data_IF_530153963860
#
_entry.id   IF_530153963860
#
_cell.length_a   1.000
_cell.length_b   1.000
_cell.length_c   1.000
_cell.angle_alpha   90.00
_cell.angle_beta   90.00
_cell.angle_gamma   90.00
#
_symmetry.space_group_name_H-M   'P 1'
#
loop_
_entity.id
_entity.type
_entity.pdbx_description
1 polymer ?
#
# COMPACT_ATOMS: atom_id res chain seq x y z
N UNK A 1 4.31 -9.34 10.10
CA UNK A 1 5.26 -10.18 9.52
C UNK A 1 4.58 -10.68 8.26
N UNK A 2 5.32 -10.47 7.23
CA UNK A 2 4.34 -11.11 6.01
C UNK A 2 4.59 -12.45 6.32
N UNK A 3 3.49 -13.44 5.65
CA UNK A 3 3.72 -15.05 5.36
C UNK A 3 5.09 -15.52 4.72
N UNK A 4 5.71 -16.07 5.45
CA UNK A 4 7.41 -16.31 4.74
C UNK A 4 7.28 -17.11 3.51
N UNK A 5 8.06 -16.15 2.71
CA UNK A 5 7.81 -16.69 0.84
C UNK A 5 8.63 -17.96 0.71
N UNK A 6 8.36 -19.49 0.58
CA UNK A 6 8.69 -20.34 0.20
C UNK A 6 9.44 -20.51 -1.00
N UNK A 7 10.19 -21.51 -1.65
CA UNK A 7 10.57 -21.91 -3.34
C UNK A 7 11.16 -22.91 -2.68
N UNK A 8 11.79 -23.44 -4.24
CA UNK A 8 12.65 -25.14 -4.60
C UNK A 8 13.68 -24.43 -4.25
N UNK A 9 14.53 -25.28 -4.13
CA UNK A 9 15.81 -24.48 -3.48
C UNK A 9 16.78 -24.78 -4.83
N UNK A 10 17.25 -23.85 -5.28
CA UNK A 10 18.17 -23.66 -6.40
C UNK A 10 19.49 -23.98 -6.24
N UNK A 11 19.95 -24.86 -7.27
CA UNK A 11 21.54 -25.37 -7.56
C UNK A 11 21.31 -26.74 -8.43
N UNK A 12 22.10 -26.75 -9.23
CA UNK A 12 22.85 -27.95 -10.10
C UNK A 12 23.70 -29.21 -9.11
N UNK A 13 22.26 -29.86 -8.30
CA UNK A 13 22.46 -31.79 -7.92
C UNK A 13 20.92 -32.05 -7.57
N UNK A 14 20.79 -33.73 -8.22
CA UNK A 14 19.32 -33.97 -7.94
C UNK A 14 20.01 -34.42 -6.54
N UNK A 15 20.70 -34.17 -5.59
CA UNK A 15 20.58 -34.00 -4.15
C UNK A 15 19.84 -32.78 -3.48
N UNK A 16 18.86 -32.85 -3.28
CA UNK A 16 18.28 -31.68 -2.78
C UNK A 16 18.61 -31.57 -1.53
N UNK A 17 19.05 -29.79 -1.39
CA UNK A 17 19.83 -28.84 -0.19
C UNK A 17 18.26 -29.05 0.79
N UNK A 18 18.84 -30.25 1.68
CA UNK A 18 17.98 -30.01 3.16
C UNK A 18 17.49 -28.79 3.99
N UNK A 19 16.55 -28.47 4.15
CA UNK A 19 15.75 -27.74 4.45
C UNK A 19 14.92 -28.41 5.92
N UNK A 20 14.72 -27.16 6.92
CA UNK A 20 13.72 -27.63 7.95
C UNK A 20 12.02 -27.30 7.30
N UNK A 21 12.59 -26.88 6.32
CA UNK A 21 10.89 -26.80 5.16
C UNK A 21 10.12 -27.62 4.66
N UNK A 22 9.52 -27.66 4.67
CA UNK A 22 8.65 -29.03 3.57
C UNK A 22 7.53 -28.46 2.98
N UNK A 23 7.36 -28.29 1.65
CA UNK A 23 5.97 -28.18 0.85
C UNK A 23 5.33 -29.17 0.42
N UNK A 24 4.39 -29.35 1.15
CA UNK A 24 3.49 -30.70 1.19
C UNK A 24 2.34 -30.17 0.45
N UNK A 25 2.41 -30.69 -0.35
CA UNK A 25 0.67 -30.94 -1.46
C UNK A 25 0.01 -32.11 -1.22
N UNK A 26 -1.64 -31.63 -1.25
CA UNK A 26 -2.56 -32.38 -1.30
C UNK A 26 -2.71 -32.66 0.11
N UNK A 27 -2.67 -31.12 0.84
CA UNK A 27 -2.79 -31.06 2.14
C UNK A 27 -3.13 -29.76 2.42
N UNK A 28 -4.07 -29.19 3.02
CA UNK A 28 -4.30 -27.84 3.40
C UNK A 28 -6.17 -27.37 3.61
N UNK A 29 -6.50 -26.55 3.73
CA UNK A 29 -8.03 -26.19 4.30
C UNK A 29 -9.00 -26.40 2.84
N UNK A 30 -8.19 -26.10 1.63
CA UNK A 30 -8.91 -26.94 0.69
C UNK A 30 -9.12 -28.22 0.45
N UNK A 31 -8.92 -28.90 0.72
CA UNK A 31 -8.79 -30.46 0.76
C UNK A 31 -8.89 -30.52 2.24
N UNK A 32 -9.77 -29.80 3.27
CA UNK A 32 -10.20 -30.03 4.05
C UNK A 32 -9.55 -30.65 5.31
N UNK A 33 -8.04 -30.24 5.55
CA UNK A 33 -7.59 -30.16 6.85
C UNK A 33 -7.10 -28.79 7.31
N UNK A 34 -7.42 -29.05 8.06
CA UNK A 34 -7.13 -27.20 9.44
C UNK A 34 -4.87 -27.37 9.28
N UNK A 35 -4.73 -26.44 9.63
CA UNK A 35 -3.59 -26.08 9.74
C UNK A 35 -3.22 -26.91 11.51
N UNK A 36 -4.08 -26.76 11.70
CA UNK A 36 -3.66 -27.43 13.52
C UNK A 36 -3.78 -28.80 13.60
N UNK A 37 -4.14 -29.28 12.69
CA UNK A 37 -4.23 -30.59 12.36
C UNK A 37 -3.08 -31.19 11.56
N UNK A 38 -2.96 -30.58 10.39
CA UNK A 38 -1.46 -30.71 10.06
C UNK A 38 -0.59 -30.39 11.07
N UNK A 39 -0.42 -29.54 11.64
CA UNK A 39 0.97 -29.71 12.81
C UNK A 39 0.71 -30.20 13.63
N UNK A 40 -0.10 -31.11 14.14
CA UNK A 40 -0.24 -32.18 15.31
C UNK A 40 0.11 -33.21 14.54
N UNK A 41 0.07 -33.48 13.58
CA UNK A 41 0.72 -34.97 12.41
C UNK A 41 1.95 -35.11 12.12
N UNK A 42 2.60 -33.61 11.76
CA UNK A 42 4.01 -33.21 11.52
C UNK A 42 4.50 -33.26 13.16
N UNK A 43 4.01 -32.73 14.31
CA UNK A 43 4.96 -32.92 15.35
C UNK A 43 5.79 -34.05 15.95
N UNK A 44 4.50 -35.35 15.50
CA UNK A 44 5.41 -36.67 15.81
C UNK A 44 7.05 -36.76 15.35
N UNK A 45 7.33 -35.93 14.17
CA UNK A 45 8.82 -35.97 13.95
C UNK A 45 9.82 -35.19 14.53
N UNK A 46 8.92 -33.81 14.76
CA UNK A 46 10.09 -32.88 16.01
C UNK A 46 9.07 -31.75 16.23
N UNK A 47 9.87 -30.83 16.69
CA UNK A 47 8.76 -29.57 17.16
C UNK A 47 8.71 -28.63 15.79
N UNK A 48 7.94 -28.38 15.50
CA UNK A 48 6.75 -27.81 14.12
C UNK A 48 6.60 -26.01 14.88
N UNK A 49 7.33 -25.07 14.67
CA UNK A 49 7.50 -24.08 14.23
C UNK A 49 6.03 -23.36 13.24
N UNK A 50 5.75 -24.11 12.67
CA UNK A 50 4.08 -23.39 12.43
C UNK A 50 4.18 -24.41 11.02
N UNK A 51 2.78 -23.92 10.13
CA UNK A 51 1.90 -24.39 9.51
C UNK A 51 1.23 -23.48 8.50
N UNK A 52 1.97 -22.87 7.11
CA UNK A 52 1.74 -21.97 6.42
C UNK A 52 1.14 -22.40 4.66
N UNK A 53 0.25 -21.17 4.88
CA UNK A 53 -0.37 -22.03 3.26
C UNK A 53 0.88 -21.50 2.02
N UNK A 54 1.34 -22.47 0.99
CA UNK A 54 2.54 -22.51 0.42
C UNK A 54 1.93 -21.45 -1.27
N UNK A 55 0.93 -21.92 -1.16
CA UNK A 55 -0.26 -20.74 -2.22
C UNK A 55 -1.45 -20.36 -1.94
N UNK A 56 -2.08 -19.31 -2.93
CA UNK A 56 -3.75 -18.84 -2.69
C UNK A 56 -4.56 -20.54 -2.95
N UNK A 57 -4.29 -21.56 -3.42
CA UNK A 57 -4.91 -22.49 -3.60
C UNK A 57 -5.30 -23.41 -2.63
N UNK A 58 -4.92 -23.15 -1.37
CA UNK A 58 -5.69 -23.91 -0.44
C UNK A 58 -5.12 -25.57 0.27
N UNK A 59 -4.70 -25.98 -1.19
CA UNK A 59 -4.53 -27.50 -1.23
C UNK A 59 -2.81 -28.11 -1.10
N UNK A 60 -2.21 -26.69 -0.52
CA UNK A 60 -0.79 -27.03 -0.60
C UNK A 60 -0.35 -26.49 1.05
N UNK A 61 0.39 -26.43 1.82
CA UNK A 61 0.97 -26.11 3.08
C UNK A 61 2.62 -26.08 2.82
N UNK A 62 3.35 -25.31 3.60
CA UNK A 62 4.54 -25.56 4.06
C UNK A 62 4.41 -25.57 5.72
N UNK A 63 5.48 -26.50 6.32
CA UNK A 63 5.85 -27.08 7.39
C UNK A 63 6.97 -26.58 7.72
N UNK A 64 6.84 -26.30 8.69
CA UNK A 64 8.58 -25.76 8.80
C UNK A 64 8.91 -25.86 10.51
N UNK A 65 10.09 -26.82 10.62
CA UNK A 65 10.76 -27.48 11.73
C UNK A 65 11.36 -26.36 12.41
N UNK A 66 12.10 -26.84 14.10
CA UNK A 66 13.42 -25.95 14.44
C UNK A 66 14.31 -26.77 13.62
N UNK A 67 14.33 -27.50 13.32
CA UNK A 67 15.65 -28.64 12.52
C UNK A 67 15.91 -29.17 11.37
N UNK A 68 16.83 -29.42 10.70
CA UNK A 68 16.28 -30.17 9.28
C UNK A 68 16.50 -31.89 9.19
N UNK A 69 16.40 -32.23 10.57
CA UNK A 69 16.62 -33.89 11.02
C UNK A 69 14.92 -34.30 11.36
N UNK A 70 14.25 -33.03 12.19
CA UNK A 70 12.85 -33.57 11.36
C UNK A 70 12.11 -33.71 10.10
N UNK A 71 12.33 -31.81 9.40
CA UNK A 71 11.88 -32.61 8.27
C UNK A 71 12.45 -33.55 7.48
N UNK A 72 13.37 -34.04 7.78
CA UNK A 72 14.30 -35.73 7.00
C UNK A 72 12.85 -36.76 7.54
N UNK A 73 13.34 -36.98 8.99
CA UNK A 73 12.58 -37.82 8.85
C UNK A 73 10.82 -37.82 9.01
N UNK A 74 10.46 -36.85 8.42
CA UNK A 74 8.98 -36.85 8.28
C UNK A 74 8.88 -36.71 6.83
N UNK A 75 9.91 -36.27 5.66
CA UNK A 75 9.69 -36.44 4.35
C UNK A 75 9.87 -37.73 4.34
N UNK A 76 11.06 -38.67 4.73
CA UNK A 76 11.03 -39.88 4.75
C UNK A 76 9.72 -41.02 5.01
N UNK A 77 8.75 -40.77 5.95
CA UNK A 77 7.87 -41.04 6.65
C UNK A 77 6.41 -40.85 5.84
N UNK A 78 6.36 -39.74 5.13
CA UNK A 78 5.09 -39.32 4.74
C UNK A 78 5.15 -39.06 3.03
N UNK A 79 6.24 -38.33 2.35
CA UNK A 79 6.17 -38.70 1.18
C UNK A 79 5.96 -39.96 0.46
N UNK A 80 5.01 -39.94 -0.87
CA UNK A 80 4.53 -40.89 -1.23
C UNK A 80 3.56 -42.25 -0.57
N UNK A 81 3.31 -41.83 1.01
CA UNK A 81 2.80 -42.77 1.93
C UNK A 81 1.49 -42.46 2.45
N UNK A 82 0.36 -43.60 2.41
CA UNK A 82 -0.84 -43.04 2.51
C UNK A 82 -0.57 -42.21 4.12
N UNK A 83 -1.51 -41.33 4.43
CA UNK A 83 -1.55 -40.70 5.82
C UNK A 83 -2.65 -41.36 6.76
N UNK A 84 -2.90 -42.12 7.70
CA UNK A 84 -4.19 -42.35 8.19
C UNK A 84 -4.98 -41.13 8.78
N UNK A 85 -3.85 -40.31 9.52
CA UNK A 85 -4.85 -39.27 10.37
C UNK A 85 -4.96 -37.87 9.48
N UNK A 86 -4.29 -37.89 8.39
CA UNK A 86 -4.90 -37.00 7.32
C UNK A 86 -6.00 -37.55 6.30
N UNK A 87 -7.11 -38.50 6.92
CA UNK A 87 -7.97 -39.39 5.85
C UNK A 87 -7.00 -40.05 4.96
N UNK A 88 -6.18 -41.00 5.05
CA UNK A 88 -5.42 -41.96 3.89
C UNK A 88 -5.16 -41.64 3.26
N UNK A 89 -4.80 -39.78 2.70
CA UNK A 89 -4.24 -39.16 1.45
C UNK A 89 -2.81 -39.57 1.56
N UNK A 90 -2.18 -39.69 0.22
CA UNK A 90 -0.63 -39.85 -0.19
C UNK A 90 -0.62 -38.58 -0.35
N UNK A 91 0.50 -37.57 0.56
CA UNK A 91 0.87 -36.95 0.13
C UNK A 91 2.56 -36.37 -0.49
N UNK A 92 2.97 -35.22 -1.03
CA UNK A 92 3.58 -35.00 -1.71
C UNK A 92 5.05 -33.77 -1.58
N UNK A 93 5.60 -34.37 -0.85
CA UNK A 93 6.89 -33.80 -0.12
C UNK A 93 8.02 -33.51 -0.72
N UNK A 94 8.75 -32.09 -0.77
CA UNK A 94 9.67 -31.79 -1.21
C UNK A 94 10.50 -30.81 -0.09
N UNK A 95 11.77 -30.84 0.43
CA UNK A 95 12.08 -29.52 0.67
C UNK A 95 11.85 -28.42 0.26
N UNK A 96 11.83 -27.40 0.73
CA UNK A 96 11.41 -25.89 0.36
C UNK A 96 12.16 -25.49 1.44
N UNK A 97 12.90 -24.14 0.52
CA UNK A 97 13.54 -23.25 1.29
C UNK A 97 13.00 -22.16 1.27
N UNK A 98 12.61 -21.23 2.46
CA UNK A 98 12.65 -20.05 3.14
C UNK A 98 13.45 -19.37 2.00
N UNK A 99 12.59 -18.48 1.22
CA UNK A 99 13.24 -17.71 0.13
C UNK A 99 13.66 -16.54 1.01
N UNK A 100 14.92 -15.96 1.33
CA UNK A 100 15.10 -14.40 1.28
C UNK A 100 14.40 -13.30 0.53
N UNK A 101 13.77 -12.98 0.77
CA UNK A 101 13.16 -11.64 0.11
C UNK A 101 14.25 -10.92 -1.10
N UNK A 102 14.11 -11.73 -2.32
CA UNK A 102 15.53 -11.63 -2.93
C UNK A 102 15.96 -9.79 -2.72
N UNK A 103 17.76 -10.35 -2.58
CA UNK A 103 18.64 -8.97 -2.08
C UNK A 103 18.24 -8.11 -3.82
N UNK A 104 18.16 -9.18 -4.56
CA UNK A 104 18.36 -8.24 -6.47
C UNK A 104 17.44 -7.57 -6.38
N UNK A 105 16.18 -7.04 -5.56
CA UNK A 105 15.55 -5.95 -6.00
C UNK A 105 15.65 -4.69 -4.68
N UNK A 106 16.65 -4.59 -4.44
CA UNK A 106 16.96 -3.80 -3.50
C UNK A 106 18.19 -2.47 -4.09
N UNK A 107 18.55 -2.59 -5.00
CA UNK A 107 18.67 -0.86 -5.94
C UNK A 107 17.61 -0.10 -6.29
N UNK A 108 16.23 -0.76 -5.64
CA UNK A 108 15.38 0.32 -6.12
C UNK A 108 14.22 1.17 -4.81
N UNK A 109 14.97 0.51 -3.47
CA UNK A 109 14.40 0.30 -1.97
C UNK A 109 14.37 2.00 -1.50
N UNK A 110 12.93 3.05 -1.92
CA UNK A 110 13.71 4.67 -1.06
C UNK A 110 13.89 4.48 0.33
N UNK A 111 14.31 5.38 0.73
CA UNK A 111 14.27 5.00 2.24
C UNK A 111 12.78 5.49 2.63
N UNK A 112 12.37 5.32 3.89
CA UNK A 112 10.75 5.86 4.22
C UNK A 112 11.12 6.41 5.42
N UNK A 113 10.93 7.70 5.38
CA UNK A 113 10.94 8.55 6.44
C UNK A 113 9.31 8.57 7.29
N UNK A 114 9.56 8.51 8.87
CA UNK A 114 8.41 8.57 9.31
C UNK A 114 7.75 10.00 9.99
N UNK A 115 8.72 11.22 9.60
CA UNK A 115 8.43 12.36 9.84
C UNK A 115 8.62 13.13 8.41
N UNK A 116 7.51 14.09 8.00
CA UNK A 116 7.83 14.91 6.89
C UNK A 116 9.11 15.50 6.45
N UNK A 117 9.35 16.12 7.89
CA UNK A 117 10.89 17.23 7.74
C UNK A 117 12.10 16.36 6.99
N UNK A 118 12.10 14.94 7.67
CA UNK A 118 12.77 14.24 6.71
C UNK A 118 13.04 14.37 5.40
N UNK A 119 12.09 14.50 4.55
CA UNK A 119 12.57 14.48 2.97
C UNK A 119 12.63 15.66 2.34
N UNK A 120 12.44 16.70 3.31
CA UNK A 120 13.27 17.71 2.58
C UNK A 120 12.42 18.42 1.06
N UNK A 121 10.92 18.18 1.69
CA UNK A 121 10.05 18.46 0.32
C UNK A 121 9.05 20.19 0.85
N UNK A 122 9.92 21.21 0.20
CA UNK A 122 8.68 22.29 0.62
C UNK A 122 7.63 21.95 0.71
N UNK A 123 6.69 22.48 1.91
CA UNK A 123 5.04 22.95 1.73
C UNK A 123 5.01 20.93 1.98
N UNK A 124 5.38 20.30 2.45
CA UNK A 124 5.01 18.89 2.93
C UNK A 124 4.73 18.95 4.52
N UNK A 125 3.37 18.65 4.85
CA UNK A 125 3.65 18.53 6.03
C UNK A 125 2.84 17.10 6.91
N UNK A 126 3.05 16.41 7.83
CA UNK A 126 2.33 15.52 8.10
C UNK A 126 1.99 15.32 9.68
N UNK A 127 0.89 15.51 10.31
CA UNK A 127 0.57 15.59 11.86
C UNK A 127 0.17 14.16 12.28
N UNK A 128 0.66 13.54 12.30
CA UNK A 128 0.27 12.25 13.19
C UNK A 128 -1.27 12.65 14.52
N UNK A 129 -2.02 11.14 14.48
CA UNK A 129 -3.25 11.21 15.11
C UNK A 129 -3.60 12.71 14.87
N UNK A 130 -4.16 13.31 13.89
CA UNK A 130 -5.34 14.27 13.83
C UNK A 130 -6.38 13.77 14.38
N UNK A 131 -6.92 12.89 14.21
CA UNK A 131 -8.35 12.51 14.61
C UNK A 131 -7.88 10.91 15.87
N UNK A 132 -8.81 10.70 16.80
CA UNK A 132 -8.86 9.95 16.99
C UNK A 132 -9.48 8.94 16.62
N UNK A 133 -9.34 7.46 17.40
CA UNK A 133 -9.92 6.36 17.31
C UNK A 133 -11.64 6.41 17.00
N UNK A 134 -12.59 7.08 17.80
CA UNK A 134 -13.79 7.27 17.53
C UNK A 134 -13.89 8.39 16.59
N UNK A 135 -13.26 9.24 16.17
CA UNK A 135 -13.99 10.21 15.28
C UNK A 135 -13.57 8.98 14.01
N UNK A 136 -12.17 8.63 13.53
CA UNK A 136 -12.04 7.62 12.80
C UNK A 136 -12.99 5.93 12.29
N UNK A 137 -13.73 5.84 13.16
CA UNK A 137 -15.20 4.54 13.44
C UNK A 137 -16.11 5.62 12.66
N UNK A 138 -16.55 6.55 13.78
CA UNK A 138 -17.53 7.67 12.46
C UNK A 138 -17.50 8.03 11.38
N UNK A 139 -15.87 8.51 11.41
CA UNK A 139 -15.92 8.94 9.43
C UNK A 139 -16.16 7.64 8.88
N UNK A 140 -15.71 6.57 8.98
CA UNK A 140 -15.72 4.88 8.47
C UNK A 140 -17.03 4.69 8.06
N UNK A 141 -17.99 4.61 9.31
CA UNK A 141 -19.60 4.40 9.29
C UNK A 141 -19.98 5.43 8.54
N UNK A 142 -19.52 6.68 8.55
CA UNK A 142 -20.69 7.36 7.82
C UNK A 142 -20.48 7.21 6.11
N UNK A 143 -19.10 6.86 5.71
CA UNK A 143 -18.82 6.86 3.90
C UNK A 143 -19.54 5.19 3.40
N UNK A 144 -19.17 4.31 4.65
CA UNK A 144 -19.69 2.87 4.31
C UNK A 144 -20.90 2.71 4.35
N UNK A 145 -22.09 3.63 4.75
CA UNK A 145 -23.62 3.44 4.46
C UNK A 145 -23.79 4.07 3.27
N UNK A 146 -23.26 4.75 2.53
CA UNK A 146 -23.03 5.71 1.10
C UNK A 146 -22.64 4.83 0.24
N UNK A 147 -23.39 5.12 -1.30
CA UNK A 147 -22.48 4.29 -2.11
C UNK A 147 -21.77 4.87 -3.01
N UNK A 148 -21.10 3.95 -3.44
CA UNK A 148 -19.63 4.30 -3.79
C UNK A 148 -19.52 3.90 -5.35
N UNK A 149 -18.65 4.63 -6.27
CA UNK A 149 -18.56 4.45 -7.38
C UNK A 149 -16.93 3.67 -7.65
N UNK A 150 -17.16 2.56 -8.20
CA UNK A 150 -16.12 1.79 -8.84
C UNK A 150 -14.98 2.42 -10.00
N UNK A 151 -13.85 3.09 -9.69
CA UNK A 151 -13.11 2.26 -10.96
C UNK A 151 -11.83 1.21 -11.20
N UNK A 152 -11.23 1.13 -11.84
CA UNK A 152 -11.11 -0.33 -12.40
C UNK A 152 -10.22 -0.99 -11.21
N UNK A 153 -9.92 0.12 -10.27
CA UNK A 153 -8.59 -0.87 -8.95
C UNK A 153 -9.21 -0.44 -7.72
N UNK A 154 -10.32 0.53 -7.53
CA UNK A 154 -10.53 1.38 -6.44
C UNK A 154 -11.44 1.58 -6.52
N UNK A 155 -12.79 1.85 -5.02
CA UNK A 155 -13.84 2.80 -5.12
C UNK A 155 -13.56 3.98 -4.79
N UNK A 156 -14.45 4.78 -4.77
CA UNK A 156 -14.51 6.62 -4.91
C UNK A 156 -15.58 6.98 -4.17
N UNK A 157 -15.58 8.34 -3.27
CA UNK A 157 -17.16 8.97 -2.96
C UNK A 157 -16.56 10.50 -3.67
N UNK A 158 -17.15 11.04 -4.02
CA UNK A 158 -17.22 12.14 -4.24
C UNK A 158 -18.05 13.44 -3.16
N UNK A 159 -17.41 14.65 -3.07
CA UNK A 159 -18.78 15.43 -2.33
C UNK A 159 -18.10 17.02 -2.95
N UNK A 160 -19.25 17.91 -2.51
CA UNK A 160 -18.60 19.26 -3.35
C UNK A 160 -18.88 18.99 -4.68
N UNK A 161 -17.79 18.57 -5.01
CA UNK A 161 -17.73 18.08 -6.75
C UNK A 161 -17.29 17.40 -6.92
N UNK A 162 -18.08 16.82 -8.33
CA UNK A 162 -17.16 15.05 -9.10
C UNK A 162 -16.08 15.56 -9.84
N UNK A 163 -14.99 14.55 -9.27
CA UNK A 163 -13.50 14.75 -9.90
C UNK A 163 -13.81 13.50 -11.35
N UNK A 164 -13.86 14.36 -12.53
CA UNK A 164 -13.91 13.33 -13.95
C UNK A 164 -12.73 13.03 -14.42
N UNK A 165 -12.39 11.13 -13.91
CA UNK A 165 -11.25 11.08 -14.00
C UNK A 165 -10.51 10.84 -15.43
N UNK A 166 -11.48 11.51 -16.60
CA UNK A 166 -11.46 10.86 -17.92
C UNK A 166 -10.51 12.42 -18.30
N UNK A 167 -11.01 13.55 -17.92
CA UNK A 167 -10.54 14.93 -17.96
C UNK A 167 -9.46 15.27 -16.93
N UNK A 168 -9.23 14.62 -15.63
CA UNK A 168 -8.75 15.06 -15.08
C UNK A 168 -8.99 16.16 -14.01
N UNK A 169 -10.03 16.80 -14.07
CA UNK A 169 -10.45 18.09 -13.97
C UNK A 169 -11.74 17.58 -12.72
N UNK A 170 -12.48 18.85 -12.54
CA UNK A 170 -13.45 19.30 -12.05
C UNK A 170 -14.57 20.13 -12.94
N UNK A 171 -15.95 19.45 -13.39
CA UNK A 171 -17.10 20.40 -13.65
C UNK A 171 -17.50 21.33 -13.13
N UNK A 172 -16.85 22.57 -12.92
CA UNK A 172 -17.41 23.71 -12.26
C UNK A 172 -18.88 24.36 -11.88
N UNK A 173 -19.39 23.53 -13.34
CA UNK A 173 -20.90 24.48 -13.21
C UNK A 173 -21.85 22.92 -12.68
N UNK A 174 -21.14 21.96 -12.03
CA UNK A 174 -21.90 20.77 -11.87
C UNK A 174 -21.40 20.90 -10.39
N UNK A 175 -22.05 21.58 -9.04
CA UNK A 175 -21.84 21.18 -7.86
C UNK A 175 -22.95 19.89 -7.36
N UNK A 176 -22.01 19.42 -6.40
CA UNK A 176 -22.72 18.10 -5.78
C UNK A 176 -23.53 18.65 -4.21
N UNK A 177 -23.61 19.95 -4.05
CA UNK A 177 -24.16 20.56 -2.53
C UNK A 177 -22.51 20.48 -1.80
N UNK A 178 -22.61 21.49 -0.68
CA UNK A 178 -21.94 21.09 0.36
C UNK A 178 -21.03 20.01 0.98
N UNK A 179 -19.85 20.03 1.44
CA UNK A 179 -19.17 19.33 2.33
C UNK A 179 -20.06 18.43 3.07
N UNK A 180 -20.18 17.43 3.44
CA UNK A 180 -21.29 16.80 4.43
C UNK A 180 -21.19 16.97 6.12
N UNK A 181 -22.56 17.17 6.64
CA UNK A 181 -21.49 18.06 7.86
C UNK A 181 -21.01 16.66 9.04
N UNK A 182 -20.73 15.34 8.47
CA UNK A 182 -19.86 14.61 9.45
C UNK A 182 -18.38 14.77 9.00
N UNK A 183 -17.87 16.16 7.94
CA UNK A 183 -16.32 16.17 7.85
C UNK A 183 -16.55 17.39 8.62
N UNK A 184 -17.18 18.21 8.74
CA UNK A 184 -17.16 19.37 9.59
C UNK A 184 -16.09 19.47 10.75
N UNK A 185 -16.19 18.49 11.48
CA UNK A 185 -15.07 18.40 13.19
C UNK A 185 -13.65 18.50 12.37
N UNK A 186 -13.52 17.61 10.85
CA UNK A 186 -11.73 17.74 10.48
C UNK A 186 -11.85 19.22 9.44
N UNK A 187 -12.78 19.85 9.47
CA UNK A 187 -12.94 21.33 8.58
C UNK A 187 -12.06 21.95 9.47
N UNK A 188 -12.71 22.09 10.66
CA UNK A 188 -12.58 22.84 11.85
C UNK A 188 -11.10 22.66 12.46
N UNK A 189 -10.67 21.42 12.42
CA UNK A 189 -9.22 20.61 12.91
C UNK A 189 -8.37 21.56 12.01
N UNK A 190 -8.30 21.43 10.55
CA UNK A 190 -7.67 21.89 9.40
C UNK A 190 -7.43 23.66 9.46
N UNK A 191 -8.73 23.96 10.05
CA UNK A 191 -8.72 25.77 10.19
C UNK A 191 -7.38 25.89 11.52
N UNK A 192 -7.33 25.07 12.28
CA UNK A 192 -6.27 25.43 13.26
C UNK A 192 -4.81 24.85 13.54
N UNK A 193 -4.88 24.60 12.05
CA UNK A 193 -2.93 24.47 11.67
C UNK A 193 -2.31 25.40 11.80
N UNK A 194 -1.17 25.60 12.73
CA UNK A 194 -0.12 26.59 12.90
C UNK A 194 0.27 26.66 11.12
N UNK A 195 1.27 27.70 11.64
CA UNK A 195 1.33 27.80 9.91
C UNK A 195 1.22 27.61 8.86
N UNK A 196 -0.42 27.79 8.47
CA UNK A 196 -0.73 28.30 7.15
C UNK A 196 -1.02 29.62 7.24
N UNK A 197 -0.19 30.19 6.05
CA UNK A 197 -0.94 31.48 6.24
C UNK A 197 -2.01 32.10 6.04
N UNK A 198 -3.29 32.66 6.20
CA UNK A 198 -4.28 32.71 6.98
C UNK A 198 -5.04 31.23 6.94
N UNK A 199 -4.98 30.08 7.30
CA UNK A 199 -5.59 29.54 8.13
C UNK A 199 -7.05 29.70 8.52
N UNK A 200 -7.47 30.89 8.80
CA UNK A 200 -9.10 31.20 9.34
C UNK A 200 -9.31 31.35 7.75
N UNK A 201 -9.09 31.35 6.50
CA UNK A 201 -9.56 31.78 5.44
C UNK A 201 -9.70 30.86 4.62
N UNK A 202 -8.72 29.10 4.92
CA UNK A 202 -9.54 28.17 4.01
C UNK A 202 -10.30 27.63 4.05
N UNK A 203 -10.86 27.81 2.73
CA UNK A 203 -12.13 27.48 2.64
C UNK A 203 -11.99 26.14 1.62
N UNK A 204 -12.65 24.86 1.98
CA UNK A 204 -12.37 23.83 1.40
C UNK A 204 -13.93 23.41 0.86
N UNK A 205 -14.00 23.07 -0.47
CA UNK A 205 -15.29 22.66 -1.09
C UNK A 205 -15.48 21.70 -1.71
N UNK A 206 -14.30 20.53 -1.95
CA UNK A 206 -14.27 19.53 -2.45
C UNK A 206 -13.79 18.64 -1.99
N UNK A 207 -14.28 17.11 -1.60
CA UNK A 207 -13.46 16.12 -1.00
C UNK A 207 -13.92 14.54 -2.05
N UNK A 208 -12.57 14.04 -2.17
CA UNK A 208 -12.53 12.81 -2.96
C UNK A 208 -12.47 12.12 -1.30
N UNK A 209 -13.27 10.71 -1.65
CA UNK A 209 -13.04 9.61 -0.58
C UNK A 209 -12.46 8.50 -1.32
N UNK A 210 -10.81 8.24 -1.16
CA UNK A 210 -10.70 6.83 -1.93
C UNK A 210 -10.22 5.41 -0.77
N UNK A 211 -11.22 4.38 -1.23
CA UNK A 211 -10.85 3.37 -0.66
C UNK A 211 -10.03 2.07 -1.42
N UNK A 212 -8.64 1.97 -1.05
CA UNK A 212 -7.87 0.92 -1.59
C UNK A 212 -7.61 -0.64 -0.80
N UNK A 213 -8.23 -1.51 -1.50
CA UNK A 213 -7.88 -2.54 -1.42
C UNK A 213 -6.44 -3.21 -1.12
N UNK A 214 -5.85 -4.09 -0.60
CA UNK A 214 -4.86 -4.56 -0.27
C UNK A 214 -4.21 -5.20 -1.48
N UNK A 215 -2.62 -4.32 -1.56
CA UNK A 215 -2.38 -4.55 -3.37
C UNK A 215 -2.46 -3.83 -3.57
N UNK A 216 -3.31 -2.74 -4.08
CA UNK A 216 -3.98 -1.32 -4.81
C UNK A 216 -3.14 0.08 -4.18
N UNK A 217 -2.59 0.31 -5.05
CA UNK A 217 -1.99 1.56 -5.24
C UNK A 217 -2.59 2.67 -6.05
N UNK A 218 -1.20 3.66 -6.41
CA UNK A 218 -2.08 4.92 -7.11
C UNK A 218 -0.75 5.33 -8.37
N UNK A 219 -1.19 5.19 -9.05
CA UNK A 219 0.44 5.99 -10.35
C UNK A 219 0.73 7.01 -9.48
N UNK A 220 1.74 7.73 -10.50
CA UNK A 220 2.36 8.96 -9.86
C UNK A 220 1.46 9.23 -10.49
N UNK A 221 1.69 11.12 -10.21
CA UNK A 221 0.52 12.04 -10.96
C UNK A 221 0.86 13.16 -9.59
N UNK A 222 0.62 14.45 -10.17
CA UNK A 222 0.27 15.85 -9.51
C UNK A 222 -1.25 16.00 -9.60
N UNK A 223 -1.86 16.62 -8.67
CA UNK A 223 -3.15 17.42 -9.03
C UNK A 223 -3.23 18.27 -9.36
N UNK A 224 -4.50 18.45 -10.59
CA UNK A 224 -4.61 19.37 -11.61
C UNK A 224 -4.39 20.50 -11.08
N UNK A 225 -3.59 21.40 -11.69
CA UNK A 225 -3.36 22.91 -11.72
C UNK A 225 -4.48 22.97 -11.71
N UNK A 226 -5.31 23.41 -12.70
CA UNK A 226 -6.30 24.35 -13.30
C UNK A 226 -7.61 23.75 -12.05
N UNK A 227 -7.52 22.47 -11.52
CA UNK A 227 -8.32 21.89 -10.61
C UNK A 227 -8.95 22.98 -9.56
N UNK A 228 -7.65 22.52 -8.89
CA UNK A 228 -7.31 22.71 -7.42
C UNK A 228 -6.68 24.07 -6.89
N UNK A 229 -6.79 24.57 -6.07
CA UNK A 229 -6.15 25.98 -5.10
C UNK A 229 -4.84 25.44 -5.08
N UNK A 230 -3.86 26.06 -3.86
CA UNK A 230 -2.41 25.75 -2.86
C UNK A 230 -2.80 24.65 -2.08
N UNK A 231 -3.51 24.62 -1.38
CA UNK A 231 -3.36 23.03 -0.57
C UNK A 231 -4.28 22.23 -0.54
N UNK A 232 -3.61 20.84 -0.14
CA UNK A 232 -4.57 19.76 -0.20
C UNK A 232 -4.04 18.94 0.94
N UNK A 233 -5.18 18.59 1.74
CA UNK A 233 -5.23 17.59 3.00
C UNK A 233 -5.66 16.26 2.88
N UNK A 234 -4.88 15.24 2.70
CA UNK A 234 -5.41 13.91 2.85
C UNK A 234 -5.78 13.56 4.18
N UNK A 235 -6.25 12.80 4.81
CA UNK A 235 -6.48 12.21 5.93
C UNK A 235 -6.72 10.97 5.90
N UNK A 236 -5.46 10.06 6.56
CA UNK A 236 -5.12 8.35 6.03
C UNK A 236 -5.94 8.08 6.84
N UNK A 237 -6.83 6.93 7.05
CA UNK A 237 -7.77 5.59 7.85
C UNK A 237 -7.62 4.20 7.41
N UNK A 238 -8.28 3.73 8.23
CA UNK A 238 -8.21 2.75 8.50
C UNK A 238 -7.23 1.43 8.51
N UNK A 239 -5.70 2.12 7.38
CA UNK A 239 -4.76 1.09 7.19
C UNK A 239 -3.93 2.48 6.77
N UNK A 240 -2.52 1.49 6.55
CA UNK A 240 -1.25 2.00 6.17
C UNK A 240 -1.12 2.51 5.10
N UNK A 241 0.07 3.21 4.68
CA UNK A 241 0.69 2.76 3.18
C UNK A 241 1.87 3.95 3.50
N UNK A 242 2.81 3.50 2.41
CA UNK A 242 3.92 4.14 2.00
C UNK A 242 3.67 5.40 0.90
N UNK A 243 3.39 6.27 0.62
CA UNK A 243 3.55 7.17 -0.07
C UNK A 243 5.39 8.06 -0.56
N UNK A 244 5.45 8.10 -1.57
CA UNK A 244 6.39 7.92 -2.94
C UNK A 244 6.64 9.17 -3.04
N UNK A 245 7.48 10.72 -3.33
CA UNK A 245 6.83 11.61 -4.27
C UNK A 245 8.28 11.74 -4.69
N UNK A 246 7.65 11.81 -6.44
CA UNK A 246 8.95 12.34 -7.65
C UNK A 246 8.85 13.69 -8.18
N UNK A 247 10.24 14.32 -8.00
CA UNK A 247 10.51 15.69 -8.74
C UNK A 247 11.32 15.17 -9.87
N UNK A 248 10.74 15.45 -11.49
CA UNK A 248 10.99 15.72 -12.70
C UNK A 248 12.45 16.77 -12.61
N UNK A 249 13.78 16.59 -13.29
CA UNK A 249 14.52 17.70 -12.92
C UNK A 249 14.10 17.97 -14.51
N UNK A 250 13.75 17.90 -15.45
CA UNK A 250 13.66 18.29 -16.74
C UNK A 250 11.90 18.35 -17.07
N UNK A 251 11.02 18.54 -15.68
CA UNK A 251 9.87 18.63 -16.07
C UNK A 251 9.23 17.31 -17.16
N UNK A 252 10.10 16.71 -17.81
CA UNK A 252 9.40 15.65 -19.05
C UNK A 252 9.59 14.42 -18.33
N UNK A 253 8.32 14.41 -17.38
CA UNK A 253 7.36 13.23 -17.18
C UNK A 253 6.63 12.22 -18.45
N UNK A 254 6.67 12.21 -19.41
CA UNK A 254 6.11 11.99 -20.89
C UNK A 254 6.68 11.03 -21.44
N UNK A 255 8.34 11.33 -21.19
CA UNK A 255 9.64 10.35 -21.85
C UNK A 255 9.80 9.25 -21.06
N UNK A 256 8.96 9.03 -20.11
CA UNK A 256 9.26 7.11 -19.13
C UNK A 256 8.60 5.97 -19.82
N UNK A 257 7.75 6.48 -20.82
CA UNK A 257 7.02 5.19 -21.50
C UNK A 257 8.28 4.03 -22.26
N UNK A 258 9.60 4.28 -22.69
CA UNK A 258 10.15 3.76 -23.90
C UNK A 258 11.40 3.49 -23.44
N UNK A 259 11.98 3.49 -21.94
CA UNK A 259 13.72 3.21 -21.60
C UNK A 259 13.43 2.20 -20.84
N UNK A 260 13.25 1.03 -21.30
CA UNK A 260 14.28 -0.28 -19.92
C UNK A 260 15.02 0.47 -19.45
N UNK A 261 15.26 0.88 -18.17
CA UNK A 261 15.50 1.59 -17.25
C UNK A 261 16.91 0.36 -16.82
N UNK A 262 18.46 0.36 -17.41
CA UNK A 262 19.42 -0.23 -16.68
C UNK A 262 19.57 0.36 -15.51
N UNK A 263 20.29 -0.17 -14.74
CA UNK A 263 20.57 0.72 -12.90
C UNK A 263 21.63 1.35 -12.50
N UNK A 264 22.57 1.87 -14.08
CA UNK A 264 23.94 1.94 -13.72
C UNK A 264 23.92 3.76 -13.84
N UNK A 265 23.31 4.39 -14.66
CA UNK A 265 22.83 6.01 -14.47
C UNK A 265 21.96 6.51 -14.21
N UNK A 266 21.81 7.12 -13.39
CA UNK A 266 20.92 8.46 -13.31
C UNK A 266 19.29 8.66 -13.21
N UNK A 267 18.88 8.10 -12.73
CA UNK A 267 17.01 8.25 -12.38
C UNK A 267 16.95 10.05 -12.63
N UNK A 268 15.88 10.50 -13.81
CA UNK A 268 16.25 11.65 -14.04
C UNK A 268 14.88 12.32 -13.06
N UNK A 269 14.88 11.55 -12.12
CA UNK A 269 13.91 12.25 -11.14
C UNK A 269 14.40 12.57 -9.37
N UNK A 270 13.99 12.75 -8.71
CA UNK A 270 14.35 12.63 -7.18
C UNK A 270 13.71 12.31 -6.82
N UNK A 271 13.59 11.03 -6.10
CA UNK A 271 12.68 9.95 -5.07
C UNK A 271 12.71 10.27 -3.91
N UNK A 272 11.63 10.31 -2.98
CA UNK A 272 11.45 10.28 -1.81
C UNK A 272 9.95 9.81 -1.15
N UNK A 273 9.86 8.81 0.04
CA UNK A 273 9.15 8.24 0.74
C UNK A 273 8.52 8.57 1.88
N UNK A 274 7.47 8.32 2.55
CA UNK A 274 6.89 8.73 3.93
C UNK A 274 6.10 7.59 4.34
N UNK A 275 5.79 7.14 5.66
CA UNK A 275 5.36 6.25 5.88
C UNK A 275 3.61 7.11 5.93
N UNK A 276 2.73 6.81 5.83
CA UNK A 276 1.18 7.62 6.10
C UNK A 276 0.59 6.59 6.89
N UNK A 277 0.84 6.60 8.95
CA UNK A 277 -0.07 5.99 9.44
C UNK A 277 -1.95 6.04 9.94
N UNK A 278 -2.39 5.38 9.31
CA UNK A 278 -4.04 5.81 10.08
C UNK A 278 -4.07 6.99 11.24
N UNK A 279 -5.32 7.56 11.05
CA UNK A 279 -5.64 8.78 11.43
C UNK A 279 -4.60 9.66 11.25
N UNK A 280 -3.76 9.93 10.44
CA UNK A 280 -2.73 11.40 10.04
C UNK A 280 -3.17 11.86 8.68
N UNK A 281 -2.69 13.18 9.24
CA UNK A 281 -3.25 14.49 8.11
C UNK A 281 -1.94 14.90 7.59
N UNK A 282 -1.90 14.46 6.13
CA UNK A 282 -0.70 14.87 5.10
C UNK A 282 -1.50 16.25 4.00
N UNK A 283 -0.73 17.20 4.41
CA UNK A 283 -0.90 18.57 3.85
C UNK A 283 0.61 18.49 2.39
N UNK A 284 -0.56 18.86 1.46
CA UNK A 284 0.60 19.37 0.19
C UNK A 284 0.47 20.96 -0.41
N UNK A 285 1.36 21.35 -0.22
CA UNK A 285 1.07 22.96 -0.43
C UNK A 285 2.55 23.34 -1.56
N UNK A 286 2.58 24.77 -2.10
CA UNK A 286 3.41 25.10 -2.56
C UNK A 286 4.19 24.21 -3.52
N UNK A 287 5.59 24.20 -3.04
CA UNK A 287 6.57 22.14 -4.31
C UNK A 287 5.91 21.45 -4.31
N UNK A 288 5.50 21.10 -2.93
CA UNK A 288 5.08 19.87 -2.83
C UNK A 288 3.60 19.52 -3.45
N UNK A 289 2.92 20.51 -3.68
CA UNK A 289 1.73 20.14 -4.21
C UNK A 289 1.77 20.32 -5.86
N UNK A 290 2.63 21.32 -6.30
CA UNK A 290 2.80 21.81 -7.59
C UNK A 290 3.94 21.51 -8.67
N UNK A 291 4.82 20.59 -8.15
CA UNK A 291 6.10 19.49 -8.61
C UNK A 291 6.06 18.31 -8.54
N UNK A 292 5.98 17.55 -7.10
CA UNK A 292 6.22 16.32 -6.97
C UNK A 292 4.92 15.87 -7.00
N UNK A 293 5.09 14.72 -7.84
CA UNK A 293 4.25 13.46 -8.15
C UNK A 293 3.75 12.79 -7.36
N UNK A 294 2.61 12.25 -6.69
CA UNK A 294 2.91 11.56 -5.62
C UNK A 294 2.24 10.37 -6.07
N UNK A 295 2.79 9.03 -5.43
CA UNK A 295 2.64 7.53 -5.85
C UNK A 295 2.11 6.81 -4.38
N UNK A 296 1.17 5.84 -4.26
CA UNK A 296 1.21 5.21 -3.55
C UNK A 296 1.34 3.74 -4.54
N UNK A 297 2.55 2.86 -3.76
CA UNK A 297 3.20 1.33 -4.83
C UNK A 297 1.89 0.07 -4.35
N UNK A 298 1.91 -0.41 -5.49
CA UNK A 298 0.99 -1.55 -5.83
C UNK A 298 1.67 -2.70 -5.31
N UNK A 299 1.95 -2.66 -4.05
CA UNK A 299 2.24 -3.97 -2.99
C UNK A 299 1.36 -3.83 -1.54
N UNK A 300 1.31 -5.40 -1.21
CA UNK A 300 0.58 -5.81 0.18
C UNK A 300 1.63 -5.54 1.25
N UNK A 301 2.47 -5.41 1.30
CA UNK A 301 3.91 -5.20 2.45
C UNK A 301 4.79 -4.36 1.74
N UNK A 302 4.67 -3.34 2.90
CA UNK A 302 5.38 -1.52 2.81
C UNK A 302 6.46 -2.67 3.69
N UNK A 303 7.93 -2.00 3.59
CA UNK A 303 9.31 -1.92 4.98
C UNK A 303 9.22 -0.73 5.11
N UNK A 304 9.17 -0.45 6.38
CA UNK A 304 9.44 0.65 6.74
C UNK A 304 10.64 0.98 7.84
N UNK A 305 11.41 1.69 7.24
CA UNK A 305 12.86 1.24 8.31
C UNK A 305 13.35 -0.22 8.53
N UNK A 306 13.05 -0.92 9.40
CA UNK A 306 13.60 -2.13 9.57
C UNK A 306 12.00 -2.99 9.66
N UNK A 307 11.00 -2.43 9.64
CA UNK A 307 9.56 -2.86 10.19
C UNK A 307 9.18 -3.59 8.99
N UNK A 308 8.56 -4.50 8.82
CA UNK A 308 7.77 -5.28 7.76
C UNK A 308 6.16 -5.32 8.12
N UNK A 309 5.42 -4.25 7.45
CA UNK A 309 3.93 -3.86 8.08
C UNK A 309 3.14 -4.60 6.53
N UNK A 310 2.48 -5.22 6.75
CA UNK A 310 1.26 -5.73 6.37
C UNK A 310 0.05 -4.67 5.44
N UNK A 311 -0.46 -4.49 4.62
CA UNK A 311 -1.22 -3.40 4.65
C UNK A 311 -2.66 -4.62 5.07
N UNK A 312 -3.29 -3.78 5.58
CA UNK A 312 -4.63 -3.88 6.59
C UNK A 312 -5.84 -4.59 5.22
N UNK A 313 -6.95 -4.67 5.38
CA UNK A 313 -8.26 -5.19 4.49
C UNK A 313 -8.54 -3.95 3.60
N UNK A 314 -8.16 -2.79 4.13
CA UNK A 314 -8.68 -1.61 3.34
C UNK A 314 -7.82 -0.68 3.44
N UNK A 315 -7.20 0.37 2.99
CA UNK A 315 -6.92 1.52 3.28
C UNK A 315 -8.03 2.52 3.08
N UNK A 316 -8.71 3.60 3.58
CA UNK A 316 -9.27 4.70 3.13
C UNK A 316 -8.35 5.95 3.26
N UNK A 317 -8.35 6.97 2.45
CA UNK A 317 -7.99 8.14 2.68
C UNK A 317 -9.01 9.56 2.20
N UNK A 318 -9.79 10.54 2.82
CA UNK A 318 -10.54 11.19 2.54
C UNK A 318 -9.51 12.87 2.17
N UNK A 319 -9.29 13.34 1.20
CA UNK A 319 -8.27 14.16 0.41
C UNK A 319 -9.44 15.38 -0.15
N UNK A 320 -9.66 16.48 0.88
CA UNK A 320 -9.97 18.09 0.89
C UNK A 320 -9.34 18.77 0.08
N UNK A 321 -9.67 19.34 -0.89
CA UNK A 321 -9.04 20.61 -1.74
C UNK A 321 -10.25 22.02 -1.62
N UNK A 322 -9.88 22.82 -2.39
CA UNK A 322 -10.22 24.41 -2.40
C UNK A 322 -10.69 23.77 -4.47
N UNK A 323 -11.74 24.10 -4.80
CA UNK A 323 -11.71 24.19 -6.38
C UNK A 323 -11.33 25.47 -6.54
N UNK A 324 -10.76 25.68 -7.78
CA UNK A 324 -9.71 26.72 -8.71
C UNK A 324 -11.09 27.06 -9.51
N UNK A 325 -11.69 28.66 -9.76
CA UNK A 325 -12.05 29.13 -10.74
C UNK A 325 -11.19 29.69 -11.60
N UNK A 326 -10.23 29.85 -11.22
CA UNK A 326 -9.45 31.09 -12.37
C UNK A 326 -8.16 30.20 -12.79
N UNK A 327 -7.76 30.95 -14.03
CA UNK A 327 -5.96 30.05 -14.29
C UNK A 327 -5.27 29.74 -13.02
N UNK A 328 -4.39 28.83 -13.44
CA UNK A 328 -3.35 28.68 -11.89
C UNK A 328 -2.10 29.45 -12.19
N UNK A 329 -2.07 30.48 -11.56
CA UNK A 329 -1.03 31.04 -11.58
C UNK A 329 0.64 30.77 -10.80
N UNK A 330 0.71 29.76 -10.24
CA UNK A 330 2.01 28.85 -9.60
C UNK A 330 3.11 29.03 -10.31
N UNK A 331 4.06 28.64 -9.73
CA UNK A 331 5.71 29.26 -10.12
C UNK A 331 6.28 28.06 -10.82
N UNK A 332 5.22 27.16 -11.21
CA UNK A 332 5.31 25.64 -11.70
C UNK A 332 5.10 25.79 -13.14
N UNK A 333 5.72 26.50 -14.31
CA UNK A 333 4.91 26.27 -15.25
C UNK A 333 5.31 25.03 -16.15
N UNK A 334 6.26 24.19 -16.09
CA UNK A 334 6.54 23.08 -16.71
C UNK A 334 5.34 21.99 -16.07
N UNK A 335 4.48 22.28 -15.05
CA UNK A 335 3.94 20.98 -14.60
C UNK A 335 1.77 21.50 -14.50
N UNK A 336 2.05 22.67 -15.02
CA UNK A 336 1.04 23.25 -15.07
C UNK A 336 0.22 23.55 -16.18
N UNK A 337 -0.95 22.59 -16.12
CA UNK A 337 -1.97 22.54 -17.51
C UNK A 337 -2.55 24.03 -17.75
N UNK A 338 -2.58 24.57 -17.04
CA UNK A 338 -2.75 26.39 -17.08
C UNK A 338 -2.15 27.01 -17.90
N UNK A 339 -0.51 26.43 -17.63
CA UNK A 339 0.38 28.12 -18.41
C UNK A 339 1.02 27.03 -19.76
N UNK A 340 0.81 25.55 -20.08
CA UNK A 340 1.02 25.08 -20.96
C UNK A 340 0.52 25.04 -22.49
#
# INVERSE_FOLDING_TARGET
MGLPRFGRPKGVDMQGKLSPNLFVANCGPAVGLSHDTIASVFAAFGEVNGVFAADESGARVIVSYCDESSARAALEALDGHPCPELGGRTLHIRYSVLQPTAPDQINDSVPVSLVASDLNIPGLYLVHDFVSTKEEEELLASIDERPWKSLAKRRVQHYGYEFCYETRNVNTRQHLGELPSFVSPILEKISLLPDLDNAASIVLDQLTVNEYPPGVGLSPHIDTHSAFEGFIFSLSLAGPCIMEFRRYTDGDWLNDNTKTQTPENGSNFLRRAIYLPPRSMLLLSGEARYAWHHYIPHHKIDLVKDSVIRRGSRRVSFTFRKVRADPCPCDFPQYCDSQR
#
